data_IF_244401610201
#
_entry.id   IF_244401610201
#
_cell.length_a   1.000
_cell.length_b   1.000
_cell.length_c   1.000
_cell.angle_alpha   90.00
_cell.angle_beta   90.00
_cell.angle_gamma   90.00
#
_symmetry.space_group_name_H-M   'P 1'
#
loop_
_entity.id
_entity.type
_entity.pdbx_description
1 polymer ?
#
# COMPACT_ATOMS: atom_id res chain seq x y z
N UNK A 1 -14.94 -8.96 -3.82
CA UNK A 1 -12.99 -8.02 -3.29
C UNK A 1 -13.39 -7.15 -3.56
N UNK A 2 -12.85 -6.13 -2.96
CA UNK A 2 -12.74 -4.60 -3.73
C UNK A 2 -11.38 -4.35 -4.02
N UNK A 3 -11.25 -3.54 -5.63
CA UNK A 3 -9.85 -3.42 -5.96
C UNK A 3 -9.91 -2.19 -5.98
N UNK A 4 -8.63 -1.19 -5.35
CA UNK A 4 -8.46 0.65 -5.84
C UNK A 4 -7.17 0.32 -6.68
N UNK A 5 -7.41 1.36 -7.71
CA UNK A 5 -6.41 1.47 -8.64
C UNK A 5 -6.18 2.87 -8.82
N UNK A 6 -4.77 3.84 -8.38
CA UNK A 6 -4.43 5.04 -8.90
C UNK A 6 -3.30 5.24 -9.15
N UNK A 7 -3.28 6.74 -8.92
CA UNK A 7 -1.53 7.09 -9.29
C UNK A 7 -1.20 7.71 -7.91
N UNK A 8 0.21 7.14 -7.54
CA UNK A 8 0.73 7.53 -6.69
C UNK A 8 0.41 6.96 -5.30
N UNK A 9 0.58 7.42 -4.31
CA UNK A 9 0.14 7.40 -2.97
C UNK A 9 -0.42 8.23 -2.04
N UNK A 10 -1.68 8.39 -1.57
CA UNK A 10 -1.83 9.77 -0.94
C UNK A 10 -1.89 11.32 -1.72
N UNK A 11 -1.96 11.17 -2.99
CA UNK A 11 -1.59 12.02 -4.05
C UNK A 11 0.10 12.50 -4.41
N UNK A 12 0.96 11.63 -3.95
CA UNK A 12 2.37 11.49 -4.20
C UNK A 12 2.57 10.48 -4.85
N UNK A 13 3.78 10.61 -5.67
CA UNK A 13 4.80 9.79 -6.64
C UNK A 13 6.47 10.10 -6.01
N UNK A 14 6.49 9.36 -4.69
CA UNK A 14 7.94 9.75 -4.39
C UNK A 14 8.96 8.91 -5.60
N UNK A 15 10.35 9.76 -5.64
CA UNK A 15 11.84 9.38 -6.27
C UNK A 15 12.40 9.43 -5.15
N UNK A 16 12.95 8.17 -4.84
CA UNK A 16 13.53 7.60 -3.68
C UNK A 16 15.20 7.40 -4.27
N UNK A 17 16.22 7.82 -3.49
CA UNK A 17 17.68 7.62 -3.68
C UNK A 17 17.84 6.39 -2.85
N UNK A 18 18.61 5.53 -3.44
CA UNK A 18 19.40 4.55 -2.29
C UNK A 18 19.32 5.12 -0.59
N UNK A 19 18.92 4.17 0.32
CA UNK A 19 18.79 4.66 1.67
C UNK A 19 17.53 5.50 1.93
N UNK A 20 16.67 6.18 1.39
CA UNK A 20 15.74 6.98 1.22
C UNK A 20 14.27 6.32 1.48
N UNK A 21 13.58 7.06 2.62
CA UNK A 21 11.91 6.12 3.07
C UNK A 21 11.11 6.89 2.45
N UNK A 22 9.88 6.86 1.94
CA UNK A 22 9.03 7.45 2.34
C UNK A 22 7.80 6.49 2.71
N UNK A 23 7.13 7.13 3.91
CA UNK A 23 6.03 6.47 4.92
C UNK A 23 4.80 7.48 4.83
N UNK A 24 3.86 6.74 4.37
CA UNK A 24 2.20 7.36 4.36
C UNK A 24 1.60 6.62 5.52
N UNK A 25 -0.23 6.69 5.82
CA UNK A 25 -1.08 6.57 6.06
C UNK A 25 -2.07 6.82 5.39
N UNK A 26 -3.04 5.87 4.92
CA UNK A 26 -4.38 5.53 4.52
C UNK A 26 -5.45 5.28 4.84
N UNK A 27 -6.52 5.03 4.32
CA UNK A 27 -7.24 3.80 5.33
C UNK A 27 -8.39 3.39 4.54
N UNK A 28 -9.14 2.43 4.65
CA UNK A 28 -10.56 1.37 3.74
C UNK A 28 -10.85 1.29 5.03
N UNK A 29 -12.48 0.80 4.46
CA UNK A 29 -13.71 0.86 5.14
C UNK A 29 -13.99 -0.56 4.79
N UNK A 30 -13.69 -1.73 5.80
CA UNK A 30 -14.40 -3.33 5.93
C UNK A 30 -15.72 -3.72 6.70
N UNK A 31 -16.32 -3.92 5.77
CA UNK A 31 -18.04 -4.35 6.10
C UNK A 31 -18.29 -5.60 6.93
N UNK A 32 -16.75 -5.88 7.84
CA UNK A 32 -16.43 -7.83 8.35
C UNK A 32 -15.17 -6.86 9.15
N UNK A 33 -15.12 -7.53 10.28
CA UNK A 33 -14.56 -7.66 11.92
C UNK A 33 -12.97 -7.58 11.31
N UNK A 34 -12.84 -8.82 10.70
CA UNK A 34 -11.58 -9.23 9.80
C UNK A 34 -11.13 -9.32 8.41
N UNK A 35 -9.98 -8.43 7.98
CA UNK A 35 -9.67 -8.38 6.31
C UNK A 35 -8.55 -8.60 6.44
N UNK A 36 -8.23 -9.06 5.25
CA UNK A 36 -6.47 -9.03 4.01
C UNK A 36 -6.73 -7.73 3.18
N UNK A 37 -5.35 -7.31 3.32
CA UNK A 37 -5.07 -6.09 2.15
C UNK A 37 -3.79 -7.07 1.03
N UNK A 38 -3.83 -7.12 -0.14
CA UNK A 38 -2.86 -7.15 -0.82
C UNK A 38 -2.44 -6.08 -1.75
N UNK A 39 -1.53 -6.28 -2.66
CA UNK A 39 -1.38 -5.25 -4.02
C UNK A 39 0.36 -5.32 -4.82
N UNK A 40 0.34 -4.10 -5.55
CA UNK A 40 1.60 -3.87 -6.41
C UNK A 40 1.35 -2.66 -6.51
N UNK A 41 2.71 -2.12 -6.19
CA UNK A 41 3.17 -0.27 -6.64
C UNK A 41 3.27 -0.87 -8.16
N UNK A 42 3.69 -0.18 -8.85
CA UNK A 42 4.23 0.61 -10.36
C UNK A 42 4.99 1.01 -10.05
N UNK A 43 6.26 0.86 -10.26
CA UNK A 43 7.91 2.10 -10.05
C UNK A 43 8.24 2.13 -11.34
N UNK A 44 9.00 3.12 -11.62
CA UNK A 44 9.49 2.99 -12.52
C UNK A 44 11.39 3.88 -11.70
N UNK A 45 12.15 3.26 -12.51
CA UNK A 45 13.36 4.23 -12.46
C UNK A 45 14.04 4.82 -12.87
N UNK A 46 15.18 5.74 -11.89
CA UNK A 46 15.71 6.95 -13.31
C UNK A 46 16.14 6.81 -14.22
N UNK A 47 16.37 5.67 -15.18
CA UNK A 47 16.37 5.18 -16.56
C UNK A 47 14.92 5.09 -17.39
N UNK A 48 14.08 5.09 -16.46
CA UNK A 48 12.74 5.09 -17.17
C UNK A 48 12.37 3.68 -17.50
N UNK A 49 13.12 2.39 -16.87
CA UNK A 49 12.97 1.03 -16.91
C UNK A 49 11.01 0.65 -15.84
N UNK A 50 10.37 0.31 -16.34
CA UNK A 50 9.22 -0.09 -15.51
C UNK A 50 9.52 -1.49 -14.40
N UNK A 51 8.86 -1.25 -12.99
CA UNK A 51 9.09 -2.71 -12.72
C UNK A 51 8.16 -2.60 -11.51
N UNK A 52 7.72 -3.70 -10.58
CA UNK A 52 6.15 -4.23 -10.22
C UNK A 52 7.00 -4.72 -8.98
N UNK A 53 6.59 -3.97 -7.58
CA UNK A 53 6.90 -4.06 -6.20
C UNK A 53 5.77 -4.72 -5.26
N UNK A 54 5.34 -5.90 -5.32
CA UNK A 54 4.39 -6.60 -4.88
C UNK A 54 4.27 -6.17 -3.10
N UNK A 55 3.11 -6.12 -2.54
CA UNK A 55 3.03 -6.09 -1.14
C UNK A 55 1.88 -7.26 -0.95
N UNK A 56 2.71 -7.68 -0.34
CA UNK A 56 2.76 -9.16 0.36
C UNK A 56 1.01 -8.80 1.33
N UNK A 57 0.43 -10.31 1.34
CA UNK A 57 -0.78 -9.72 1.90
C UNK A 57 -0.43 -10.18 3.65
N UNK A 58 -1.59 -8.67 3.88
CA UNK A 58 -1.26 -8.50 5.61
C UNK A 58 -2.97 -8.43 6.18
N UNK A 59 -2.92 -8.40 7.36
CA UNK A 59 -4.17 -8.61 8.29
C UNK A 59 -4.84 -7.34 8.44
N UNK A 60 -5.91 -7.34 8.25
CA UNK A 60 -6.71 -6.63 9.09
C UNK A 60 -7.88 -6.77 10.49
N UNK A 61 -7.35 -6.23 11.55
CA UNK A 61 -8.40 -6.74 12.49
C UNK A 61 -9.04 -5.72 13.50
N UNK A 62 -10.30 -5.81 13.63
CA UNK A 62 -10.59 -4.62 14.91
C UNK A 62 -9.82 -5.38 15.93
N UNK A 63 -8.71 -4.61 16.90
CA UNK A 63 -7.92 -4.73 18.51
C UNK A 63 -9.86 -4.83 18.79
N UNK A 64 -9.69 -6.37 19.56
CA UNK A 64 -10.80 -6.38 20.72
C UNK A 64 -9.69 -6.18 21.81
N UNK A 65 -10.59 -4.59 22.43
CA UNK A 65 -9.72 -4.81 24.24
C UNK A 65 -10.11 -5.73 24.40
N UNK A 66 -9.42 -6.72 24.87
CA UNK A 66 -9.43 -7.72 25.76
C UNK A 66 -10.09 -7.00 27.20
N UNK A 67 -11.04 -6.77 27.68
CA UNK A 67 -11.77 -6.12 29.60
C UNK A 67 -10.73 -7.46 30.51
#
# INVERSE_FOLDING_TARGET
>A
AEEVRGLGVVGHQPLLQPGEQFEYTSWTQLGTPMGQMRGTFFCVTDQMHPFETPIPAFHLSLQQALH
#
